data_IF_982609676760
#
_entry.id   IF_982609676760
#
_cell.length_a   1.000
_cell.length_b   1.000
_cell.length_c   1.000
_cell.angle_alpha   90.00
_cell.angle_beta   90.00
_cell.angle_gamma   90.00
#
_symmetry.space_group_name_H-M   'P 1'
#
loop_
_entity.id
_entity.type
_entity.pdbx_description
1 polymer ?
#
# COMPACT_ATOMS: atom_id res chain seq x y z
N UNK A 1 -19.11 5.77 -3.48
CA UNK A 1 -18.27 4.89 -3.81
C UNK A 1 -16.67 5.58 -3.76
N UNK A 2 -15.99 4.81 -3.18
CA UNK A 2 -14.33 5.46 -2.87
C UNK A 2 -13.32 4.48 -4.47
N UNK A 3 -12.14 5.41 -4.56
CA UNK A 3 -11.09 4.70 -4.88
C UNK A 3 -9.89 4.13 -3.98
N UNK A 4 -9.88 2.89 -3.91
CA UNK A 4 -8.50 1.88 -3.64
C UNK A 4 -7.36 1.59 -4.17
N UNK A 5 -5.85 1.92 -3.43
CA UNK A 5 -4.86 1.16 -3.93
C UNK A 5 -4.21 0.00 -2.83
N UNK A 6 -4.25 -1.29 -3.34
CA UNK A 6 -3.94 -2.74 -2.26
C UNK A 6 -2.58 -2.87 -3.12
N UNK A 7 -1.68 -3.17 -1.55
CA UNK A 7 -0.51 -4.11 -1.52
C UNK A 7 0.01 -5.28 -1.14
N UNK A 8 0.02 -5.98 -1.59
CA UNK A 8 0.29 -7.19 -1.06
C UNK A 8 1.38 -7.73 -1.13
N UNK A 9 2.13 -7.87 0.32
CA UNK A 9 3.67 -8.50 0.17
C UNK A 9 3.43 -9.82 0.99
N UNK A 10 4.79 -10.51 -0.18
CA UNK A 10 5.27 -11.87 0.36
C UNK A 10 6.17 -12.01 1.36
N UNK A 11 6.39 -12.99 1.93
CA UNK A 11 6.99 -12.52 2.76
C UNK A 11 8.02 -12.39 2.21
N UNK A 12 9.27 -10.96 3.30
CA UNK A 12 10.70 -10.84 2.94
C UNK A 12 11.65 -11.81 3.03
N UNK A 13 12.91 -11.68 2.72
CA UNK A 13 13.83 -13.11 2.63
C UNK A 13 14.16 -12.24 4.75
N UNK A 14 14.15 -11.12 4.55
CA UNK A 14 14.51 -10.72 6.05
C UNK A 14 13.77 -9.21 6.84
N UNK A 15 12.52 -10.47 6.95
CA UNK A 15 11.34 -9.71 7.74
C UNK A 15 11.31 -8.60 8.47
N UNK A 16 12.94 -8.65 9.25
CA UNK A 16 13.06 -7.37 10.72
C UNK A 16 13.61 -6.06 9.56
N UNK A 17 14.86 -6.66 8.35
CA UNK A 17 14.92 -5.07 7.57
C UNK A 17 14.00 -4.54 6.57
N UNK A 18 12.88 -5.06 6.53
CA UNK A 18 11.73 -4.78 5.67
C UNK A 18 10.43 -4.18 6.84
N UNK A 19 10.39 -4.77 7.37
CA UNK A 19 9.79 -4.09 8.91
C UNK A 19 10.20 -2.64 9.19
N UNK A 20 11.35 -2.92 9.76
CA UNK A 20 12.02 -1.50 10.03
C UNK A 20 12.25 -0.09 8.75
N UNK A 21 12.31 -0.59 7.68
CA UNK A 21 11.94 0.47 6.29
C UNK A 21 10.36 0.74 5.83
N UNK A 22 10.02 -0.35 6.33
CA UNK A 22 8.21 -0.10 5.54
C UNK A 22 7.47 1.06 6.78
N UNK A 23 8.05 0.95 8.46
CA UNK A 23 7.11 1.77 9.21
C UNK A 23 8.05 2.80 9.47
N UNK A 24 9.37 3.05 9.59
CA UNK A 24 10.56 4.18 9.75
C UNK A 24 10.30 5.21 8.64
N UNK A 25 10.27 4.72 7.27
CA UNK A 25 10.85 5.73 5.99
C UNK A 25 8.97 5.65 5.16
N UNK A 26 8.79 4.20 4.54
CA UNK A 26 7.75 4.20 3.61
C UNK A 26 6.68 4.85 4.55
N UNK A 27 5.75 4.45 5.87
CA UNK A 27 4.58 4.99 6.17
C UNK A 27 4.71 7.00 6.47
N UNK A 28 6.28 7.04 6.48
CA UNK A 28 5.89 8.73 6.70
C UNK A 28 5.81 9.44 5.50
N UNK A 29 6.55 8.65 4.21
CA UNK A 29 5.98 9.05 3.23
C UNK A 29 4.59 9.22 3.07
N UNK A 30 4.46 7.96 2.49
CA UNK A 30 2.61 7.50 1.97
C UNK A 30 1.51 8.25 3.13
N UNK A 31 1.77 8.37 4.27
CA UNK A 31 1.13 9.28 5.09
C UNK A 31 1.09 10.86 4.24
N UNK A 32 1.56 11.49 3.59
CA UNK A 32 1.65 12.83 2.65
C UNK A 32 0.73 13.22 1.75
N UNK A 33 0.58 11.49 0.92
CA UNK A 33 -0.55 11.46 -0.05
C UNK A 33 -1.55 12.35 0.20
N UNK A 34 -1.61 13.23 -0.85
CA UNK A 34 -2.59 14.36 -0.58
C UNK A 34 -4.03 13.87 -0.70
N UNK A 35 -5.46 13.95 -0.21
CA UNK A 35 -6.57 13.61 -0.22
C UNK A 35 -6.88 12.05 0.36
N UNK A 36 -5.35 11.42 0.78
CA UNK A 36 -5.24 10.24 1.41
C UNK A 36 -6.39 10.04 2.86
N UNK A 37 -7.44 9.27 2.44
CA UNK A 37 -8.72 9.47 3.51
C UNK A 37 -8.32 8.33 4.57
N UNK A 38 -8.29 7.21 4.60
CA UNK A 38 -7.68 6.12 5.48
C UNK A 38 -6.61 4.88 4.76
N UNK A 39 -5.30 4.93 5.63
CA UNK A 39 -4.14 3.94 5.34
C UNK A 39 -4.34 3.25 6.09
N UNK A 40 -4.59 1.22 5.68
CA UNK A 40 -4.37 0.47 6.58
C UNK A 40 -3.51 -0.18 6.40
N UNK A 41 -2.87 -0.71 7.35
CA UNK A 41 -1.57 -1.76 7.44
C UNK A 41 -2.15 -3.16 8.06
N UNK A 42 -2.83 -4.21 7.49
CA UNK A 42 -3.16 -5.47 7.87
C UNK A 42 -1.97 -6.46 7.99
N UNK A 43 -1.19 -7.23 9.35
CA UNK A 43 -0.55 -7.66 9.63
C UNK A 43 -1.59 -9.20 9.92
N UNK A 44 -0.76 -10.21 10.13
CA UNK A 44 -1.02 -11.37 11.03
C UNK A 44 -2.14 -12.11 10.14
N UNK A 45 -1.67 -12.21 8.58
CA UNK A 45 -2.46 -12.70 7.68
C UNK A 45 -2.80 -14.06 7.64
N UNK A 46 -4.25 -14.56 7.96
CA UNK A 46 -5.12 -15.93 7.61
C UNK A 46 -5.26 -16.33 6.00
N UNK A 47 -4.49 -16.89 5.68
CA UNK A 47 -5.37 -17.66 4.63
C UNK A 47 -6.73 -18.67 4.75
N UNK A 48 -7.91 -17.90 3.66
CA UNK A 48 -8.18 -18.83 3.92
C UNK A 48 -8.72 -19.72 2.80
N UNK A 49 -8.28 -19.62 1.73
CA UNK A 49 -8.02 -20.28 0.37
C UNK A 49 -7.10 -19.67 -0.13
N UNK A 50 -5.51 -21.07 -0.38
CA UNK A 50 -4.54 -20.11 -0.81
C UNK A 50 -3.18 -20.00 -0.29
N UNK A 51 -2.37 -19.62 -0.71
CA UNK A 51 -0.90 -19.40 0.15
C UNK A 51 -1.17 -17.69 0.82
N UNK A 52 -1.16 -17.51 1.89
CA UNK A 52 -1.14 -16.19 2.49
C UNK A 52 -0.39 -15.23 2.32
N UNK A 53 -0.30 -14.24 2.35
CA UNK A 53 0.52 -12.91 2.11
C UNK A 53 1.31 -12.67 3.27
N UNK A 54 2.38 -11.90 3.48
CA UNK A 54 2.78 -11.64 4.79
C UNK A 54 2.39 -10.25 4.95
N UNK A 55 1.88 -9.43 4.40
CA UNK A 55 1.52 -7.69 4.69
C UNK A 55 0.15 -7.32 4.27
N UNK A 56 -0.64 -6.75 3.64
CA UNK A 56 -1.67 -6.55 3.07
C UNK A 56 -1.80 -4.99 3.22
N UNK A 57 -2.10 -4.16 2.54
CA UNK A 57 -1.91 -2.13 2.63
C UNK A 57 -3.09 -2.06 1.33
N UNK A 58 -4.00 -1.17 2.47
CA UNK A 58 -5.31 -0.65 1.48
C UNK A 58 -4.71 0.92 1.73
N UNK A 59 -4.82 1.98 0.28
CA UNK A 59 -5.08 3.28 0.86
C UNK A 59 -6.16 3.49 0.20
N UNK A 60 -7.29 4.87 0.58
CA UNK A 60 -8.07 5.26 0.39
C UNK A 60 -8.35 6.62 -0.10
N UNK A 61 -8.80 6.82 -0.74
CA UNK A 61 -9.60 8.76 -1.28
C UNK A 61 -10.73 8.26 -1.55
N UNK A 62 -11.83 9.83 -1.50
CA UNK A 62 -13.28 9.96 -2.23
C UNK A 62 -12.87 9.37 -4.00
N UNK A 63 -12.62 9.52 -5.27
CA UNK A 63 -12.26 9.04 -6.33
C UNK A 63 -11.28 9.11 -6.85
N UNK A 64 -11.50 8.21 -7.42
CA UNK A 64 -10.79 7.80 -8.77
C UNK A 64 -9.30 8.86 -9.11
N UNK A 65 -9.97 10.30 -9.58
CA UNK A 65 -9.19 11.27 -9.48
C UNK A 65 -8.74 12.11 -8.96
N UNK A 66 -9.30 11.82 -7.15
CA UNK A 66 -8.02 12.07 -6.31
C UNK A 66 -6.66 11.07 -6.21
N UNK A 67 -6.83 9.94 -6.13
CA UNK A 67 -6.42 8.93 -5.86
C UNK A 67 -5.02 9.07 -6.93
N UNK A 68 -5.70 9.26 -8.43
CA UNK A 68 -4.46 9.18 -9.42
C UNK A 68 -3.28 10.72 -9.40
N UNK A 69 -4.27 11.97 -8.90
CA UNK A 69 -3.44 13.09 -8.85
C UNK A 69 -2.39 13.09 -7.39
N UNK A 70 -3.17 12.37 -6.70
CA UNK A 70 -1.85 12.11 -5.20
C UNK A 70 -0.67 10.88 -5.72
N UNK A 71 -0.98 10.21 -6.55
CA UNK A 71 0.41 9.40 -6.79
C UNK A 71 1.11 10.26 -8.31
N UNK A 72 0.45 11.20 -8.51
CA UNK A 72 1.35 12.65 -10.12
C UNK A 72 1.96 13.56 -9.13
N UNK A 73 1.75 13.32 -7.85
CA UNK A 73 2.15 15.01 -7.15
C UNK A 73 3.64 14.25 -6.60
N UNK A 74 4.05 15.88 -6.06
CA UNK A 74 5.97 14.72 -5.36
C UNK A 74 5.80 14.01 -4.32
N UNK A 75 4.70 14.26 -3.76
CA UNK A 75 4.44 13.59 -2.90
C UNK A 75 4.08 11.89 -2.87
N UNK A 76 3.60 11.40 -3.99
CA UNK A 76 3.13 10.22 -4.99
C UNK A 76 4.57 9.93 -5.59
N UNK A 77 5.12 11.29 -6.13
CA UNK A 77 6.88 10.86 -6.73
C UNK A 77 7.31 9.77 -5.81
N UNK A 78 7.61 10.36 -4.87
CA UNK A 78 8.46 10.01 -3.33
C UNK A 78 8.02 8.79 -3.11
N UNK A 79 6.98 8.71 -2.44
CA UNK A 79 6.21 7.31 -2.37
C UNK A 79 6.43 6.41 -2.64
N UNK A 80 6.51 6.43 -4.41
CA UNK A 80 6.74 5.60 -5.67
C UNK A 80 8.11 4.78 -5.58
N UNK A 81 9.12 5.89 -5.38
CA UNK A 81 10.82 6.04 -5.39
C UNK A 81 10.79 5.16 -3.88
N UNK A 82 10.30 5.07 -2.93
CA UNK A 82 10.37 4.36 -1.87
C UNK A 82 9.98 3.07 -2.18
N UNK A 83 9.00 3.00 -2.96
CA UNK A 83 8.15 1.19 -3.15
C UNK A 83 9.51 0.82 -4.02
N UNK A 84 9.69 1.08 -5.12
CA UNK A 84 11.18 0.64 -5.71
C UNK A 84 12.14 0.27 -4.57
N UNK A 85 12.32 0.35 -3.72
CA UNK A 85 12.90 0.32 -2.99
C UNK A 85 12.21 -1.37 -1.85
N UNK A 86 11.32 -0.75 -1.75
CA UNK A 86 10.51 -2.01 -0.83
C UNK A 86 10.65 -3.13 -2.11
N UNK A 87 10.66 -3.51 -3.43
CA UNK A 87 10.70 -3.95 -4.09
C UNK A 87 11.43 -4.86 -4.17
N UNK A 88 12.71 -4.42 -3.85
CA UNK A 88 14.12 -5.40 -3.46
C UNK A 88 13.98 -6.11 -2.06
N UNK A 89 12.92 -5.72 -1.13
CA UNK A 89 13.18 -6.11 -0.41
C UNK A 89 12.41 -7.39 0.11
N UNK A 90 10.91 -6.92 -1.28
CA UNK A 90 9.96 -8.41 -0.84
C UNK A 90 9.57 -7.96 -2.06
N UNK A 91 8.83 -9.10 -2.56
CA UNK A 91 7.56 -9.68 -3.42
C UNK A 91 6.67 -8.34 -3.35
N UNK A 92 6.08 -7.60 -3.97
CA UNK A 92 4.99 -7.05 -3.91
C UNK A 92 3.75 -7.45 -5.07
N UNK A 93 2.61 -7.27 -4.87
CA UNK A 93 1.60 -7.13 -6.29
C UNK A 93 0.87 -6.00 -5.70
N UNK A 94 0.34 -4.93 -6.63
CA UNK A 94 -0.37 -3.86 -6.17
C UNK A 94 -1.61 -4.03 -7.65
N UNK A 95 -2.29 -3.23 -7.02
CA UNK A 95 -3.70 -3.00 -7.90
C UNK A 95 -4.24 -1.97 -7.34
N UNK A 96 -5.17 -0.94 -8.03
CA UNK A 96 -6.45 0.09 -7.98
C UNK A 96 -7.66 -0.28 -8.30
N UNK A 97 -8.36 -0.44 -7.69
CA UNK A 97 -9.97 -0.20 -7.71
C UNK A 97 -10.85 0.89 -7.11
N UNK A 98 -11.89 0.53 -7.32
CA UNK A 98 -13.10 1.50 -6.77
C UNK A 98 -14.19 0.86 -6.61
N UNK A 99 -14.25 1.17 -5.35
CA UNK A 99 -15.16 0.19 -4.34
C UNK A 99 -16.48 0.62 -4.40
N UNK A 100 -17.57 -0.81 -4.51
CA UNK A 100 -19.00 -0.02 -4.42
C UNK A 100 -19.42 -0.69 -2.98
N UNK A 101 -20.24 -0.62 -2.53
CA UNK A 101 -20.90 -0.89 -1.20
C UNK A 101 -21.65 -2.19 -2.05
N UNK A 102 -21.57 -3.61 -1.46
CA UNK A 102 -22.57 -4.85 -2.19
C UNK A 102 -23.96 -4.57 -1.03
N UNK A 103 -24.50 -4.19 -0.27
CA UNK A 103 -25.20 -3.96 0.19
C UNK A 103 -25.05 -2.96 1.35
#
# INVERSE_FOLDING_TARGET
MTARFVALYETPADPETFDQHYHRIHIPLARRLPGLRRYTVGRDVTAVRGAPYYMLVELEWDTLDELRSAFASPEGRATASDAARLQELATVRSMIFVGRQAM
#
